data_IF_693670494455
#
_entry.id   IF_693670494455
#
_cell.length_a   1.000
_cell.length_b   1.000
_cell.length_c   1.000
_cell.angle_alpha   90.00
_cell.angle_beta   90.00
_cell.angle_gamma   90.00
#
_symmetry.space_group_name_H-M   'P 1'
#
loop_
_entity.id
_entity.type
_entity.pdbx_description
1 polymer ?
#
# COMPACT_ATOMS: atom_id res chain seq x y z
N UNK A 1 -9.09 16.00 7.93
CA UNK A 1 -8.42 15.60 8.92
C UNK A 1 -7.12 14.74 8.40
N UNK A 2 -6.14 14.20 9.26
CA UNK A 2 -5.31 13.41 8.48
C UNK A 2 -5.58 12.25 8.25
N UNK A 3 -5.55 11.21 7.63
CA UNK A 3 -5.74 9.92 7.35
C UNK A 3 -5.11 8.91 8.58
N UNK A 4 -5.36 7.86 8.40
CA UNK A 4 -5.44 7.27 9.57
C UNK A 4 -4.42 5.77 9.08
N UNK A 5 -3.17 5.35 9.34
CA UNK A 5 -2.55 4.72 8.46
C UNK A 5 -2.41 3.25 9.58
N UNK A 6 -2.17 1.98 8.68
CA UNK A 6 -1.73 0.91 9.59
C UNK A 6 -0.44 0.26 8.41
N UNK A 7 0.08 -0.39 9.34
CA UNK A 7 1.69 -1.22 8.67
C UNK A 7 1.56 -1.92 8.75
N UNK A 8 1.50 -2.87 7.72
CA UNK A 8 2.00 -4.20 7.73
C UNK A 8 3.05 -4.69 7.43
N UNK A 9 4.00 -5.19 7.82
CA UNK A 9 5.26 -6.15 7.53
C UNK A 9 5.16 -7.52 6.95
N UNK A 10 4.90 -8.55 5.60
CA UNK A 10 4.74 -9.74 5.46
C UNK A 10 6.25 -10.54 5.39
N UNK A 11 6.02 -11.01 6.41
CA UNK A 11 7.68 -11.64 7.25
C UNK A 11 7.40 -13.14 7.41
N UNK A 12 8.30 -14.17 7.37
CA UNK A 12 8.28 -15.92 8.06
C UNK A 12 9.32 -15.43 8.88
N UNK A 13 10.23 -14.48 8.78
CA UNK A 13 11.20 -14.55 9.58
C UNK A 13 11.78 -13.03 10.08
N UNK A 14 10.88 -11.80 10.06
CA UNK A 14 11.34 -10.44 10.61
C UNK A 14 10.74 -10.35 11.72
N UNK A 15 11.54 -10.03 12.79
CA UNK A 15 10.88 -9.52 13.80
C UNK A 15 11.36 -8.13 14.41
N UNK A 16 10.27 -7.60 15.38
CA UNK A 16 10.15 -5.95 15.61
C UNK A 16 12.14 -5.42 15.80
N UNK A 17 13.05 -6.58 15.75
CA UNK A 17 14.40 -5.63 15.99
C UNK A 17 15.00 -5.15 14.79
N UNK A 18 14.51 -5.97 13.73
CA UNK A 18 15.06 -6.20 12.93
C UNK A 18 14.34 -6.09 11.15
N UNK A 19 13.14 -5.51 11.57
CA UNK A 19 11.91 -4.67 10.38
C UNK A 19 12.85 -3.21 9.59
N UNK A 20 13.47 -3.92 9.03
CA UNK A 20 13.99 -2.31 8.37
C UNK A 20 12.18 -1.43 7.70
N UNK A 21 12.17 -2.57 7.01
CA UNK A 21 10.99 -2.24 5.96
C UNK A 21 9.74 -1.58 6.63
N UNK A 22 9.24 -2.19 7.67
CA UNK A 22 8.73 -1.58 8.49
C UNK A 22 8.81 0.00 9.58
N UNK A 23 10.28 0.22 9.41
CA UNK A 23 10.48 1.16 10.34
C UNK A 23 10.44 2.30 8.73
N UNK A 24 10.53 2.02 7.32
CA UNK A 24 11.12 2.78 6.84
C UNK A 24 9.74 3.25 6.31
N UNK A 25 8.71 2.27 6.53
CA UNK A 25 7.24 2.83 6.11
C UNK A 25 6.91 3.66 7.32
N UNK A 26 7.25 3.71 8.63
CA UNK A 26 6.71 4.86 9.53
C UNK A 26 7.51 6.28 9.31
N UNK A 27 8.93 5.88 8.87
CA UNK A 27 9.29 7.22 8.68
C UNK A 27 8.75 7.92 7.30
N UNK A 28 8.81 7.37 5.79
CA UNK A 28 7.84 8.09 5.05
C UNK A 28 6.80 8.12 5.02
N UNK A 29 5.72 7.25 6.11
CA UNK A 29 4.40 8.49 6.46
C UNK A 29 4.06 9.20 7.20
N UNK A 30 5.27 9.44 8.11
CA UNK A 30 4.86 10.42 9.33
C UNK A 30 4.10 11.90 9.07
N UNK A 31 3.84 11.77 8.15
CA UNK A 31 2.74 13.02 8.03
C UNK A 31 1.83 12.84 8.03
N UNK A 32 1.43 11.23 8.39
CA UNK A 32 0.00 10.74 8.42
C UNK A 32 0.02 10.40 10.23
N UNK A 33 -1.52 9.98 10.59
CA UNK A 33 -1.57 9.49 11.76
C UNK A 33 -1.49 7.85 11.90
N UNK A 34 -0.26 7.67 11.88
CA UNK A 34 0.42 6.29 12.47
C UNK A 34 -0.16 5.58 13.31
N UNK A 35 -1.75 4.23 13.20
CA UNK A 35 -1.91 4.19 13.97
C UNK A 35 -1.34 2.52 14.84
N UNK A 36 -0.76 1.91 13.77
CA UNK A 36 0.05 0.65 14.56
C UNK A 36 0.82 0.25 13.43
N UNK A 37 2.17 -0.71 13.69
CA UNK A 37 2.77 -1.59 12.57
C UNK A 37 2.33 -2.90 13.40
N UNK A 38 2.40 -3.68 12.21
CA UNK A 38 2.28 -5.22 12.67
C UNK A 38 3.40 -6.18 11.60
N UNK A 39 3.52 -7.00 12.31
CA UNK A 39 4.39 -8.01 11.52
C UNK A 39 3.60 -9.89 11.56
N UNK A 40 3.35 -10.01 10.35
CA UNK A 40 2.57 -11.44 9.62
C UNK A 40 3.20 -12.17 8.84
N UNK A 41 3.23 -13.30 9.24
CA UNK A 41 3.92 -14.53 8.19
C UNK A 41 3.30 -14.50 7.06
N UNK A 42 4.08 -14.63 5.94
CA UNK A 42 3.53 -14.92 4.20
C UNK A 42 2.58 -16.00 4.43
N UNK A 43 1.38 -15.81 4.95
CA UNK A 43 0.31 -16.30 5.06
C UNK A 43 -0.99 -15.86 4.45
N UNK A 44 -1.89 -16.32 3.81
CA UNK A 44 -3.01 -15.60 3.49
C UNK A 44 -4.21 -15.54 4.29
N UNK A 45 -4.01 -16.26 5.45
CA UNK A 45 -5.35 -16.08 6.65
C UNK A 45 -4.78 -15.39 7.16
N UNK A 46 -3.47 -15.08 7.18
CA UNK A 46 -3.04 -14.26 8.25
C UNK A 46 -2.81 -12.29 8.11
N UNK A 47 -2.91 -12.38 6.78
CA UNK A 47 -2.82 -11.00 5.93
C UNK A 47 -4.04 -10.99 6.15
N UNK A 48 -4.74 -11.81 6.19
CA UNK A 48 -6.57 -11.41 5.74
C UNK A 48 -7.61 -11.14 7.30
N UNK A 49 -6.77 -12.09 8.03
CA UNK A 49 -6.81 -11.73 9.36
C UNK A 49 -6.64 -9.99 10.08
N UNK A 50 -5.64 -9.51 10.02
CA UNK A 50 -5.42 -8.34 9.99
C UNK A 50 -6.24 -7.37 9.71
N UNK A 51 -6.68 -7.66 7.87
CA UNK A 51 -7.26 -6.42 6.84
C UNK A 51 -8.71 -6.73 7.45
N UNK A 52 -9.65 -7.96 8.23
CA UNK A 52 -10.86 -7.85 8.74
C UNK A 52 -10.81 -7.03 10.22
N UNK A 53 -9.62 -7.43 11.08
CA UNK A 53 -9.80 -6.78 12.33
C UNK A 53 -9.92 -5.08 11.85
N UNK A 54 -9.13 -4.49 11.43
CA UNK A 54 -8.80 -3.09 10.74
C UNK A 54 -10.22 -2.82 9.88
N UNK A 55 -11.25 -3.80 9.56
CA UNK A 55 -12.19 -3.05 8.79
C UNK A 55 -13.55 -3.02 10.44
N UNK A 56 -13.42 -4.43 10.53
CA UNK A 56 -14.52 -4.36 11.84
C UNK A 56 -14.47 -3.42 12.83
N UNK A 57 -12.82 -2.99 12.98
CA UNK A 57 -12.87 -1.96 14.50
C UNK A 57 -12.87 -0.13 13.79
N UNK A 58 -12.88 -0.38 12.67
CA UNK A 58 -12.63 1.20 11.56
C UNK A 58 -11.42 1.64 12.43
N UNK A 59 -10.58 1.05 12.22
CA UNK A 59 -8.86 1.67 12.81
C UNK A 59 -8.21 2.44 11.96
N UNK A 60 -8.49 2.19 10.41
CA UNK A 60 -8.22 3.10 9.36
C UNK A 60 -8.33 3.14 8.57
N UNK A 61 -7.89 4.34 7.60
CA UNK A 61 -8.40 4.78 5.86
C UNK A 61 -7.65 4.23 5.45
N UNK A 62 -6.43 3.91 5.49
CA UNK A 62 -5.25 3.27 4.56
C UNK A 62 -4.59 2.04 5.81
N UNK A 63 -3.99 1.29 4.43
CA UNK A 63 -3.59 -0.01 5.36
C UNK A 63 -2.03 -0.18 3.99
N UNK A 64 -0.70 0.06 4.33
CA UNK A 64 0.51 -0.35 3.77
C UNK A 64 0.98 -1.84 3.84
N UNK A 65 1.19 -2.68 3.10
CA UNK A 65 1.73 -3.76 3.26
C UNK A 65 3.53 -3.59 2.43
N UNK A 66 4.03 -4.64 2.92
CA UNK A 66 5.09 -5.04 2.64
C UNK A 66 5.65 -6.22 2.87
N UNK A 67 6.47 -6.98 1.62
CA UNK A 67 6.76 -8.36 1.66
C UNK A 67 5.58 -9.20 0.63
N UNK A 68 5.75 -10.47 0.06
CA UNK A 68 5.17 -11.33 -0.30
C UNK A 68 4.60 -10.83 -1.94
N UNK A 69 5.59 -9.76 -2.51
CA UNK A 69 5.42 -9.62 -3.42
C UNK A 69 5.62 -10.14 -4.75
N UNK A 70 6.42 -11.22 -4.71
CA UNK A 70 7.59 -12.01 -5.97
C UNK A 70 6.41 -12.91 -6.15
N UNK A 71 7.92 -13.34 -7.08
CA UNK A 71 7.49 -14.92 -7.79
C UNK A 71 7.52 -16.19 -6.77
N UNK A 72 7.85 -16.20 -5.78
CA UNK A 72 8.24 -17.47 -5.49
C UNK A 72 7.05 -18.01 -4.52
N UNK A 73 7.17 -19.50 -4.65
CA UNK A 73 5.44 -20.11 -4.16
C UNK A 73 5.09 -19.73 -2.89
N UNK A 74 6.35 -19.13 -2.25
CA UNK A 74 5.70 -18.27 -0.84
C UNK A 74 5.18 -17.38 -0.93
N UNK A 75 5.21 -16.37 -1.79
CA UNK A 75 4.71 -14.78 -1.98
C UNK A 75 3.58 -15.13 -2.29
N UNK A 76 2.74 -14.74 -1.09
CA UNK A 76 1.14 -15.02 -1.61
C UNK A 76 0.66 -13.86 -1.16
N UNK A 77 0.91 -12.67 -1.09
CA UNK A 77 0.29 -11.29 -0.70
C UNK A 77 -0.39 -11.07 -1.16
N UNK A 78 -0.06 -10.87 -2.82
CA UNK A 78 -0.98 -10.58 -4.36
C UNK A 78 -2.15 -11.06 -4.43
N UNK A 79 -2.10 -12.61 -4.56
CA UNK A 79 -3.38 -13.14 -4.66
C UNK A 79 -4.63 -12.97 -2.81
N UNK A 80 -4.04 -12.56 -2.14
CA UNK A 80 -4.47 -12.74 -0.60
C UNK A 80 -5.53 -11.47 -0.95
N UNK A 81 -4.74 -10.28 -1.41
CA UNK A 81 -5.24 -9.02 -1.78
C UNK A 81 -5.93 -8.59 -2.85
N UNK A 82 -5.98 -9.18 -3.94
CA UNK A 82 -6.43 -9.18 -5.35
C UNK A 82 -8.19 -9.57 -5.12
N UNK A 83 -8.02 -10.95 -4.61
CA UNK A 83 -9.44 -11.72 -4.16
C UNK A 83 -10.24 -10.42 -3.41
N UNK A 84 -9.72 -9.65 -2.41
CA UNK A 84 -10.84 -8.66 -1.37
C UNK A 84 -11.18 -7.39 -2.47
N UNK A 85 -9.99 -6.44 -3.46
CA UNK A 85 -10.49 -5.27 -4.09
C UNK A 85 -11.70 -5.26 -4.51
N UNK A 86 -12.37 -4.49 -4.00
CA UNK A 86 -14.14 -3.79 -5.03
C UNK A 86 -13.00 -2.98 -6.25
N UNK A 87 -12.02 -2.45 -5.69
CA UNK A 87 -11.52 -1.50 -7.52
C UNK A 87 -9.77 -1.64 -7.27
N UNK A 88 -9.59 -2.28 -8.29
CA UNK A 88 -8.41 -2.58 -8.49
C UNK A 88 -7.52 -0.96 -8.89
N UNK A 89 -5.91 -0.49 -8.54
CA UNK A 89 -6.02 0.62 -9.05
C UNK A 89 -4.52 0.19 -9.75
N UNK A 90 -4.75 -0.04 -11.25
CA UNK A 90 -3.85 -0.43 -12.28
C UNK A 90 -2.57 0.41 -12.23
N UNK A 91 -2.44 1.29 -12.28
CA UNK A 91 -1.56 2.71 -12.45
C UNK A 91 -0.66 2.19 -10.92
N UNK A 92 -0.95 2.12 -9.73
CA UNK A 92 0.11 2.22 -8.86
C UNK A 92 0.99 0.52 -9.44
N UNK A 93 0.90 -0.53 -9.22
CA UNK A 93 1.85 -1.18 -10.29
C UNK A 93 2.80 -0.89 -11.30
N UNK A 94 2.43 -0.18 -11.99
CA UNK A 94 2.78 0.33 -12.95
C UNK A 94 3.76 1.52 -12.99
N UNK A 95 3.04 2.70 -11.77
CA UNK A 95 4.16 3.24 -11.59
C UNK A 95 5.50 2.81 -10.35
N UNK A 96 5.06 2.20 -9.64
CA UNK A 96 5.79 1.51 -8.70
C UNK A 96 7.39 0.69 -9.96
N UNK A 97 6.52 -0.32 -10.90
CA UNK A 97 7.55 -0.92 -11.73
C UNK A 97 8.52 0.48 -12.49
N UNK A 98 7.86 1.02 -13.02
CA UNK A 98 8.64 1.91 -13.97
C UNK A 98 9.54 2.77 -12.74
N UNK A 99 9.52 3.73 -11.72
CA UNK A 99 10.31 3.74 -11.00
C UNK A 99 11.54 2.59 -10.18
N UNK A 100 10.84 1.65 -10.43
CA UNK A 100 12.40 1.00 -10.02
C UNK A 100 12.61 -0.03 -10.86
N UNK A 101 12.96 0.64 -12.40
CA UNK A 101 13.54 0.17 -13.72
C UNK A 101 15.29 1.19 -12.87
N UNK A 102 14.74 2.50 -12.93
CA UNK A 102 16.08 3.29 -12.65
C UNK A 102 16.45 2.82 -11.85
N UNK A 103 16.31 1.33 -9.93
CA UNK A 103 17.26 1.35 -9.79
C UNK A 103 17.84 -0.22 -9.95
N UNK A 104 16.69 -0.76 -10.07
CA UNK A 104 17.01 -2.52 -10.01
C UNK A 104 17.19 -3.07 -11.92
N UNK A 105 16.80 -1.97 -12.85
CA UNK A 105 16.65 -2.83 -14.27
C UNK A 105 15.13 -3.28 -14.46
N UNK A 106 15.58 -4.12 -15.39
CA UNK A 106 14.88 -5.63 -16.25
C UNK A 106 14.25 -6.24 -14.78
N UNK A 107 14.78 -6.24 -13.88
CA UNK A 107 14.11 -7.08 -12.50
C UNK A 107 12.92 -6.27 -11.61
N UNK A 108 12.72 -5.06 -12.12
CA UNK A 108 11.73 -4.46 -11.87
C UNK A 108 10.28 -5.28 -12.00
N UNK A 109 10.30 -5.97 -13.39
CA UNK A 109 9.26 -6.66 -14.02
C UNK A 109 8.46 -7.67 -13.06
N UNK A 110 9.43 -8.26 -12.07
CA UNK A 110 8.84 -9.22 -11.53
C UNK A 110 8.77 -9.17 -9.69
N UNK A 111 8.39 -7.74 -9.91
CA UNK A 111 7.37 -7.02 -8.85
C UNK A 111 5.74 -7.32 -8.98
N UNK A 112 4.90 -7.91 -8.13
CA UNK A 112 3.68 -7.48 -8.08
C UNK A 112 3.03 -7.28 -7.14
N UNK A 113 3.55 -5.82 -7.01
CA UNK A 113 2.82 -4.27 -6.11
C UNK A 113 1.50 -4.08 -6.77
N UNK A 114 0.58 -3.99 -5.89
CA UNK A 114 -1.16 -4.13 -6.40
C UNK A 114 -1.50 -2.48 -5.15
N UNK A 115 -2.25 -2.27 -5.61
CA UNK A 115 -3.02 -1.33 -4.51
C UNK A 115 -4.82 -1.60 -5.32
N UNK A 116 -5.63 -1.01 -3.91
CA UNK A 116 -7.04 -1.17 -4.22
C UNK A 116 -7.94 -1.15 -3.46
N UNK A 117 -8.83 -0.85 -3.40
CA UNK A 117 -10.31 -0.25 -2.31
C UNK A 117 -10.64 -1.50 -2.01
N UNK A 118 -11.18 -1.60 -0.18
CA UNK A 118 -12.27 -2.42 0.10
C UNK A 118 -12.57 -1.21 0.58
N UNK A 119 -13.91 -1.33 0.34
CA UNK A 119 -15.09 -0.19 1.47
C UNK A 119 -14.45 1.11 1.02
N UNK A 120 -14.67 1.65 1.88
CA UNK A 120 -13.90 2.87 2.03
C UNK A 120 -12.34 3.30 2.62
N UNK A 121 -11.88 1.88 2.52
CA UNK A 121 -9.99 2.02 2.77
C UNK A 121 -9.40 1.72 1.76
N UNK A 122 -7.99 2.36 1.72
CA UNK A 122 -7.92 2.23 0.46
C UNK A 122 -6.16 1.16 0.98
N UNK A 123 -5.91 0.11 0.07
CA UNK A 123 -4.76 -0.87 0.84
C UNK A 123 -3.57 -0.91 -0.20
N UNK A 124 -2.53 -0.56 -0.33
CA UNK A 124 -1.51 -0.55 -0.94
C UNK A 124 -0.24 -1.71 -0.17
N UNK A 125 0.08 -2.39 -1.60
CA UNK A 125 1.15 -3.53 -0.94
C UNK A 125 2.66 -3.31 -2.42
N UNK A 126 3.68 -3.49 -1.17
CA UNK A 126 5.13 -2.83 -1.83
C UNK A 126 5.66 -4.46 -1.59
N UNK A 127 6.83 -4.38 -2.42
CA UNK A 127 7.80 -5.37 -2.16
C UNK A 127 9.06 -4.82 -0.63
N UNK A 128 9.38 -6.03 0.19
CA UNK A 128 9.99 -6.06 1.42
C UNK A 128 11.27 -6.00 1.61
N UNK A 129 11.66 -5.19 0.25
CA UNK A 129 13.14 -4.51 0.86
C UNK A 129 12.89 -3.13 1.39
N UNK A 130 14.20 -2.48 2.11
CA UNK A 130 13.63 -1.30 2.39
C UNK A 130 13.78 -0.45 1.77
N UNK A 131 14.55 -0.42 0.29
CA UNK A 131 15.09 0.38 -1.15
C UNK A 131 13.09 0.34 -1.43
N UNK A 132 12.71 -0.80 -1.77
CA UNK A 132 11.06 -1.01 -2.57
C UNK A 132 9.96 0.04 -1.65
N UNK A 133 9.96 0.01 -0.59
CA UNK A 133 9.50 0.43 0.57
C UNK A 133 9.66 2.03 0.58
N UNK A 134 10.92 2.67 0.94
CA UNK A 134 11.17 3.68 0.60
C UNK A 134 10.41 4.64 -0.86
N UNK A 135 10.73 3.70 -1.71
CA UNK A 135 10.81 4.48 -3.00
C UNK A 135 9.35 4.52 -3.09
N UNK A 136 8.36 3.74 -2.97
CA UNK A 136 6.83 3.26 -3.15
C UNK A 136 6.32 4.33 -2.47
N UNK A 137 6.36 4.45 -1.19
CA UNK A 137 6.27 4.95 0.06
C UNK A 137 5.75 6.66 -0.36
N UNK A 138 7.25 6.89 -0.45
CA UNK A 138 7.72 8.60 -0.60
C UNK A 138 6.99 9.08 -2.08
N UNK A 139 7.16 8.24 -3.21
CA UNK A 139 7.21 8.59 -4.08
C UNK A 139 5.66 8.28 -5.13
N UNK A 140 4.88 7.55 -4.15
CA UNK A 140 3.09 7.26 -4.92
C UNK A 140 2.34 7.44 -3.86
N UNK A 141 2.82 6.69 -2.61
CA UNK A 141 1.74 6.46 -1.75
C UNK A 141 1.79 8.17 -0.61
N UNK A 142 2.55 8.67 -0.42
CA UNK A 142 2.37 9.84 0.51
C UNK A 142 1.95 11.50 -0.34
N UNK A 143 2.19 10.97 -1.53
CA UNK A 143 1.44 12.37 -2.61
C UNK A 143 0.11 12.33 -2.78
N UNK A 144 0.01 11.03 -2.74
CA UNK A 144 -1.70 10.54 -3.38
C UNK A 144 -2.70 10.52 -1.96
N UNK A 145 -2.19 10.05 -1.02
CA UNK A 145 -2.94 9.63 0.60
C UNK A 145 -3.75 9.85 0.90
N UNK A 146 -3.70 11.04 0.86
CA UNK A 146 -4.74 12.68 1.69
C UNK A 146 -6.23 12.45 0.65
N UNK A 147 -5.75 12.53 -0.50
CA UNK A 147 -7.00 12.68 -1.64
C UNK A 147 -7.70 11.75 -1.78
N UNK A 148 -6.78 10.29 -1.91
CA UNK A 148 -7.56 9.17 -2.45
C UNK A 148 -8.55 8.72 -1.24
N UNK A 149 -8.34 8.98 0.06
CA UNK A 149 -9.47 8.78 1.23
C UNK A 149 -10.08 10.05 1.66
N UNK A 150 -10.18 11.05 0.78
CA UNK A 150 -11.39 11.93 0.86
C UNK A 150 -12.33 11.45 0.01
N UNK A 151 -11.72 11.00 -1.19
CA UNK A 151 -12.29 10.47 -2.43
C UNK A 151 -13.50 9.70 -2.17
N UNK A 152 -12.83 8.83 -1.06
CA UNK A 152 -13.42 7.32 -0.50
C UNK A 152 -14.43 8.14 0.37
N UNK A 153 -14.31 8.85 0.94
CA UNK A 153 -15.43 9.14 1.61
C UNK A 153 -16.48 10.15 1.47
N UNK A 154 -16.01 10.35 0.32
CA UNK A 154 -16.48 11.55 -0.94
C UNK A 154 -16.61 13.23 -0.35
N UNK A 155 -15.92 13.20 0.32
CA UNK A 155 -15.04 14.27 0.55
C UNK A 155 -14.38 15.47 -0.75
N UNK A 156 -13.99 14.72 -1.27
CA UNK A 156 -13.47 15.62 -2.31
C UNK A 156 -14.40 16.16 -3.23
N UNK A 157 -14.83 17.53 -3.47
CA UNK A 157 -15.62 18.68 -3.87
C UNK A 157 -15.28 17.69 -5.74
N UNK A 158 -15.81 17.66 -6.36
CA UNK A 158 -15.66 17.98 -7.62
C UNK A 158 -15.71 18.99 -8.04
N UNK A 159 -13.86 19.41 -8.14
CA UNK A 159 -13.17 20.05 -8.93
C UNK A 159 -13.84 20.64 -10.45
N UNK A 160 -15.06 20.98 -10.35
CA UNK A 160 -15.24 21.22 -12.37
C UNK A 160 -14.22 21.41 -12.76
N UNK A 161 -13.91 20.63 -14.11
CA UNK A 161 -12.86 20.59 -14.85
C UNK A 161 -13.10 22.16 -15.82
N UNK A 162 -11.98 22.86 -15.93
CA UNK A 162 -12.62 24.43 -16.79
C UNK A 162 -12.42 23.68 -17.70
N UNK A 163 -14.09 23.46 -18.70
CA UNK A 163 -14.23 23.48 -20.14
C UNK A 163 -13.36 24.40 -20.76
N UNK A 164 -12.32 23.96 -21.75
CA UNK A 164 -11.88 24.59 -22.61
C UNK A 164 -12.53 24.92 -23.57
N UNK A 165 -13.73 26.07 -23.61
CA UNK A 165 -14.04 26.82 -24.45
C UNK A 165 -12.86 27.07 -25.67
N UNK A 166 -13.50 26.18 -27.08
CA UNK A 166 -12.31 26.41 -27.97
C UNK A 166 -13.64 27.69 -28.74
N UNK A 167 -13.04 28.68 -28.75
CA UNK A 167 -13.12 29.82 -29.96
C UNK A 167 -11.97 29.63 -30.76
#
# INVERSE_FOLDING_TARGET
MSPRVITVTVSDTRTAADDLSGRALAEELAAFQHVRHVIVPDEPERILAVLREVMENDEADAIVLSGGTGIAPRDRTYEALEALFDKRLEGFGEAFRRLSWDQVGVRSILSRAIAGTIGTRIVFSLPGSEKAVRLGARELIAPILAHAVDLLHGRAGHAAHPTKEHG
#
